data_IF_694287630528
#
_entry.id   IF_694287630528
#
_cell.length_a   1.000
_cell.length_b   1.000
_cell.length_c   1.000
_cell.angle_alpha   90.00
_cell.angle_beta   90.00
_cell.angle_gamma   90.00
#
_symmetry.space_group_name_H-M   'P 1'
#
loop_
_entity.id
_entity.type
_entity.pdbx_description
1 polymer ?
#
# COMPACT_ATOMS: atom_id res chain seq x y z
N UNK A 1 12.71 -13.52 11.12
CA UNK A 1 14.23 -12.88 11.21
C UNK A 1 12.98 -11.19 11.01
N UNK A 2 13.57 -10.24 12.18
CA UNK A 2 12.58 -8.74 12.08
C UNK A 2 12.16 -8.58 10.14
N UNK A 3 13.14 -8.53 9.75
CA UNK A 3 13.26 -8.20 8.12
C UNK A 3 12.17 -8.75 7.73
N UNK A 4 11.45 -9.57 8.03
CA UNK A 4 10.25 -11.07 7.33
C UNK A 4 9.29 -10.26 7.45
N UNK A 5 8.96 -10.35 8.66
CA UNK A 5 8.16 -9.54 9.70
C UNK A 5 7.59 -8.09 9.31
N UNK A 6 8.55 -7.09 8.89
CA UNK A 6 8.49 -5.66 8.60
C UNK A 6 7.84 -5.66 7.41
N UNK A 7 8.63 -6.45 6.19
CA UNK A 7 7.82 -6.82 5.26
C UNK A 7 7.04 -7.34 4.68
N UNK A 8 6.14 -8.34 5.69
CA UNK A 8 4.81 -9.06 5.87
C UNK A 8 4.05 -7.93 6.39
N UNK A 9 4.54 -6.83 7.47
CA UNK A 9 3.30 -6.20 8.06
C UNK A 9 2.86 -4.65 6.73
N UNK A 10 3.84 -4.81 6.54
CA UNK A 10 4.25 -3.57 4.83
C UNK A 10 3.21 -3.55 3.89
N UNK A 11 3.22 -5.38 3.32
CA UNK A 11 2.40 -5.43 2.76
C UNK A 11 0.58 -5.49 2.36
N UNK A 12 0.53 -6.43 4.23
CA UNK A 12 -0.91 -6.44 5.04
C UNK A 12 -1.35 -5.06 4.95
N UNK A 13 -0.42 -4.06 4.98
CA UNK A 13 -0.88 -2.23 5.45
C UNK A 13 -1.23 -1.78 4.07
N UNK A 14 -0.50 -2.33 3.12
CA UNK A 14 -0.90 -1.69 1.42
C UNK A 14 -1.94 -2.30 1.26
N UNK A 15 -2.45 -3.98 1.39
CA UNK A 15 -3.63 -4.22 1.02
C UNK A 15 -4.65 -3.56 2.04
N UNK A 16 -4.64 -3.13 2.86
CA UNK A 16 -5.88 -3.23 3.68
C UNK A 16 -6.29 -1.63 3.26
N UNK A 17 -5.02 -1.10 3.09
CA UNK A 17 -4.94 0.30 2.59
C UNK A 17 -6.33 0.59 1.17
N UNK A 18 -5.56 -0.37 0.81
CA UNK A 18 -6.43 -0.52 -0.79
C UNK A 18 -7.78 -0.99 -0.85
N UNK A 19 -8.48 -1.97 0.24
CA UNK A 19 -9.41 -2.59 0.48
C UNK A 19 -10.61 -1.33 0.93
N UNK A 20 -9.94 -0.24 2.22
CA UNK A 20 -10.47 0.64 2.53
C UNK A 20 -11.00 1.87 1.25
N UNK A 21 -9.69 2.12 0.52
CA UNK A 21 -10.23 2.87 -0.45
C UNK A 21 -11.10 2.54 -1.09
N UNK A 22 -11.38 1.22 -1.48
CA UNK A 22 -12.19 0.15 -2.37
C UNK A 22 -13.46 0.76 -2.23
N UNK A 23 -13.74 0.77 -0.50
CA UNK A 23 -14.88 0.49 0.00
C UNK A 23 -15.68 2.14 0.03
N UNK A 24 -14.63 3.02 0.73
CA UNK A 24 -14.82 4.48 1.28
C UNK A 24 -14.63 5.19 0.10
N UNK A 25 -13.69 5.48 -0.82
CA UNK A 25 -13.59 5.79 -2.13
C UNK A 25 -13.77 5.41 -3.38
N UNK A 26 -14.73 5.05 -3.44
CA UNK A 26 -15.73 4.58 -4.65
C UNK A 26 -15.95 5.21 -5.28
N UNK A 27 -16.51 5.78 -6.38
CA UNK A 27 -17.38 6.33 -7.14
C UNK A 27 -19.07 5.86 -7.44
N UNK A 28 -19.61 6.65 -8.22
CA UNK A 28 -20.89 5.55 -8.96
C UNK A 28 -20.48 4.57 -9.61
N UNK A 29 -21.13 3.51 -8.87
CA UNK A 29 -20.88 2.46 -9.12
C UNK A 29 -21.64 1.90 -10.54
N UNK A 30 -20.94 1.45 -11.97
CA UNK A 30 -21.32 0.67 -12.97
C UNK A 30 -21.43 -0.51 -12.65
N UNK A 31 -22.28 -1.11 -13.35
CA UNK A 31 -22.80 -2.63 -12.77
C UNK A 31 -22.02 -3.42 -14.28
N UNK A 32 -22.52 -2.50 -15.30
CA UNK A 32 -21.84 -3.08 -16.70
C UNK A 32 -20.00 -3.26 -16.74
N UNK A 33 -19.58 -2.30 -15.92
CA UNK A 33 -18.05 -2.31 -15.95
C UNK A 33 -17.82 -3.29 -14.64
N UNK A 34 -18.59 -3.63 -13.83
CA UNK A 34 -17.96 -4.59 -12.82
C UNK A 34 -18.59 -5.87 -12.80
N UNK A 35 -19.50 -5.96 -14.25
CA UNK A 35 -19.42 -7.58 -14.73
C UNK A 35 -18.15 -7.57 -15.77
N UNK A 36 -17.75 -6.80 -16.94
CA UNK A 36 -17.06 -6.83 -17.40
C UNK A 36 -15.49 -7.02 -16.91
N UNK A 37 -15.20 -6.14 -15.44
CA UNK A 37 -14.00 -6.88 -14.66
C UNK A 37 -14.42 -8.00 -14.00
N UNK A 38 -14.99 -8.19 -13.83
CA UNK A 38 -15.56 -9.85 -13.29
C UNK A 38 -15.01 -11.38 -14.50
N UNK A 39 -15.43 -10.73 -15.29
CA UNK A 39 -15.27 -11.70 -16.86
C UNK A 39 -13.86 -11.33 -17.35
N UNK A 40 -12.83 -10.24 -16.97
CA UNK A 40 -11.49 -10.16 -17.35
C UNK A 40 -10.95 -10.77 -16.19
N UNK A 41 -11.80 -11.19 -15.06
CA UNK A 41 -11.12 -11.85 -13.72
C UNK A 41 -10.84 -13.25 -14.03
N UNK A 42 -12.47 -13.54 -14.24
CA UNK A 42 -12.42 -14.77 -15.08
C UNK A 42 -11.58 -16.08 -15.97
N UNK A 43 -11.79 -14.58 -16.99
CA UNK A 43 -10.21 -14.91 -18.13
C UNK A 43 -9.17 -15.13 -17.54
N UNK A 44 -8.38 -14.41 -16.62
CA UNK A 44 -7.11 -14.30 -15.79
C UNK A 44 -7.17 -16.03 -15.53
N UNK A 45 -8.34 -16.06 -14.33
CA UNK A 45 -8.45 -18.10 -13.46
C UNK A 45 -7.97 -18.62 -14.24
N UNK A 46 -8.60 -18.98 -15.84
CA UNK A 46 -8.76 -19.64 -16.52
C UNK A 46 -7.24 -20.19 -16.92
N UNK A 47 -6.68 -19.01 -17.72
CA UNK A 47 -5.39 -18.88 -18.01
C UNK A 47 -4.61 -19.27 -16.82
N UNK A 48 -4.32 -19.16 -15.72
CA UNK A 48 -3.93 -19.69 -14.82
C UNK A 48 -3.93 -21.00 -14.65
N UNK A 49 -5.28 -21.91 -14.39
CA UNK A 49 -5.48 -23.07 -14.43
C UNK A 49 -5.49 -24.06 -15.56
N UNK A 50 -5.21 -23.45 -16.88
CA UNK A 50 -4.12 -23.35 -18.02
C UNK A 50 -3.03 -23.85 -17.61
N UNK A 51 -2.09 -23.16 -16.85
CA UNK A 51 -1.04 -23.35 -16.48
C UNK A 51 -0.25 -22.45 -17.51
N UNK A 52 -0.19 -21.25 -18.22
CA UNK A 52 0.35 -20.92 -19.24
C UNK A 52 1.33 -19.73 -18.40
N UNK A 53 2.57 -20.30 -18.86
CA UNK A 53 3.78 -19.50 -18.41
C UNK A 53 4.28 -18.50 -18.79
N UNK A 54 3.48 -17.96 -19.78
CA UNK A 54 4.25 -16.79 -20.37
C UNK A 54 3.06 -15.15 -19.93
N UNK A 55 4.12 -14.46 -19.75
CA UNK A 55 3.11 -13.26 -18.95
C UNK A 55 2.81 -12.32 -20.16
N UNK A 56 2.46 -12.40 -20.99
CA UNK A 56 2.12 -11.40 -22.46
C UNK A 56 0.39 -11.97 -21.86
N UNK A 57 -0.37 -13.02 -21.82
CA UNK A 57 -1.43 -13.08 -21.71
C UNK A 57 -1.94 -12.23 -20.84
N UNK A 58 -1.13 -12.68 -18.88
CA UNK A 58 -1.93 -11.76 -18.21
C UNK A 58 -1.63 -10.48 -18.65
N UNK A 59 -0.56 -9.89 -19.19
CA UNK A 59 -0.41 -8.71 -19.57
C UNK A 59 -1.56 -7.67 -19.80
N UNK A 60 -2.06 -8.55 -21.20
CA UNK A 60 -2.68 -8.12 -21.95
C UNK A 60 -4.64 -8.12 -20.70
N UNK A 61 -4.61 -8.95 -20.50
CA UNK A 61 -6.18 -9.84 -19.59
C UNK A 61 -5.93 -8.63 -18.78
N UNK A 62 -5.27 -8.21 -18.46
CA UNK A 62 -5.14 -7.32 -17.50
C UNK A 62 -5.20 -5.78 -17.69
N UNK A 63 -4.64 -5.36 -18.85
CA UNK A 63 -5.16 -4.41 -19.44
C UNK A 63 -6.32 -3.45 -19.21
N UNK A 64 -6.87 -5.40 -19.89
CA UNK A 64 -8.67 -5.12 -19.77
C UNK A 64 -9.12 -4.64 -18.43
N UNK A 65 -8.49 -5.40 -17.59
CA UNK A 65 -9.24 -5.41 -15.88
C UNK A 65 -8.88 -4.36 -15.50
N UNK A 66 -7.97 -3.75 -15.23
CA UNK A 66 -7.47 -2.30 -15.17
C UNK A 66 -8.41 -1.30 -15.76
N UNK A 67 -9.04 -1.43 -17.39
CA UNK A 67 -9.70 -0.08 -17.88
C UNK A 67 -11.12 -0.35 -17.06
N UNK A 68 -11.72 -1.80 -17.53
CA UNK A 68 -12.77 -1.75 -16.59
C UNK A 68 -13.43 -1.55 -15.38
N UNK A 69 -11.74 -2.12 -14.44
CA UNK A 69 -11.48 -1.37 -13.00
C UNK A 69 -11.92 -0.03 -12.98
N UNK A 70 -11.23 0.65 -13.50
CA UNK A 70 -11.34 2.29 -13.68
C UNK A 70 -12.89 2.89 -13.83
N UNK A 71 -13.70 2.00 -14.77
CA UNK A 71 -15.01 2.80 -15.24
C UNK A 71 -15.76 2.02 -14.62
N UNK A 72 -15.52 1.20 -13.56
CA UNK A 72 -16.23 0.79 -12.84
C UNK A 72 -17.19 1.52 -11.60
N UNK A 73 -16.08 2.68 -11.40
CA UNK A 73 -16.17 3.08 -10.08
C UNK A 73 -15.46 2.68 -9.47
N UNK A 74 -14.75 1.82 -9.35
CA UNK A 74 -13.75 1.27 -8.23
C UNK A 74 -12.42 1.43 -8.36
N UNK A 75 -11.54 1.61 -7.23
CA UNK A 75 -10.52 2.35 -7.55
C UNK A 75 -9.21 1.49 -8.37
N UNK A 76 -8.90 1.97 -9.35
CA UNK A 76 -7.94 1.16 -10.30
C UNK A 76 -7.11 0.19 -9.65
N UNK A 77 -6.52 0.61 -8.71
CA UNK A 77 -5.06 0.02 -8.24
C UNK A 77 -5.91 -1.63 -7.86
N UNK A 78 -7.05 -1.57 -7.45
CA UNK A 78 -7.40 -3.03 -6.91
C UNK A 78 -7.46 -4.17 -8.09
N UNK A 79 -7.32 -3.73 -9.69
CA UNK A 79 -7.52 -4.59 -10.69
C UNK A 79 -5.72 -4.84 -11.12
N UNK A 80 -4.69 -4.10 -10.41
CA UNK A 80 -3.14 -4.79 -10.43
C UNK A 80 -3.00 -6.02 -9.25
N UNK A 81 -3.81 -6.06 -8.07
CA UNK A 81 -3.65 -7.06 -6.83
C UNK A 81 -4.33 -8.58 -7.22
N UNK A 82 -5.63 -8.06 -8.20
CA UNK A 82 -6.52 -9.18 -8.73
C UNK A 82 -5.63 -10.05 -9.63
N UNK A 83 -5.06 -8.87 -10.48
CA UNK A 83 -4.06 -9.46 -11.77
C UNK A 83 -2.84 -10.51 -11.35
N UNK A 84 -1.70 -9.91 -9.67
CA UNK A 84 -0.99 -10.28 -9.48
C UNK A 84 -1.22 -11.56 -8.63
N UNK A 85 -2.53 -12.01 -8.03
CA UNK A 85 -3.28 -13.15 -7.41
C UNK A 85 -2.94 -14.77 -8.26
N UNK A 86 -3.48 -14.09 -9.84
CA UNK A 86 -4.00 -14.89 -11.28
C UNK A 86 -2.74 -15.47 -11.56
N UNK A 87 -1.20 -15.03 -10.96
CA UNK A 87 -0.13 -15.28 -11.91
C UNK A 87 -0.15 -16.20 -10.91
N UNK A 88 0.78 -17.27 -11.84
CA UNK A 88 1.05 -18.44 -11.29
C UNK A 88 2.34 -18.55 -10.19
N UNK A 89 2.23 -19.10 -9.20
CA UNK A 89 3.46 -18.81 -8.27
C UNK A 89 3.51 -20.90 -7.42
N UNK A 90 4.55 -21.29 -8.13
CA UNK A 90 5.11 -22.66 -7.93
C UNK A 90 5.78 -22.85 -7.02
N UNK A 91 5.73 -23.56 -5.69
CA UNK A 91 6.63 -23.46 -4.55
C UNK A 91 7.54 -24.00 -4.77
N UNK A 92 7.78 -25.91 -6.03
CA UNK A 92 8.29 -26.67 -6.22
C UNK A 92 9.06 -26.19 -7.12
N UNK A 93 9.19 -25.51 -8.10
CA UNK A 93 10.13 -25.18 -9.02
C UNK A 93 10.41 -23.65 -8.75
N UNK A 94 11.52 -23.63 -8.01
CA UNK A 94 12.42 -22.24 -7.37
C UNK A 94 12.51 -21.66 -8.85
N UNK A 95 12.92 -22.35 -9.80
CA UNK A 95 13.58 -21.53 -10.96
C UNK A 95 12.53 -21.22 -12.03
N UNK A 96 11.16 -21.01 -11.83
CA UNK A 96 9.70 -21.06 -13.01
C UNK A 96 8.93 -20.25 -11.70
N UNK A 97 8.46 -20.09 -11.90
CA UNK A 97 7.81 -19.25 -10.90
C UNK A 97 7.42 -17.67 -11.52
N UNK A 98 6.50 -17.69 -12.58
CA UNK A 98 6.46 -16.44 -13.78
C UNK A 98 6.18 -14.93 -12.47
N UNK A 99 5.21 -15.77 -11.51
CA UNK A 99 5.33 -14.80 -10.75
C UNK A 99 6.53 -13.35 -9.65
N UNK A 100 7.23 -14.11 -9.70
CA UNK A 100 8.92 -13.67 -9.06
C UNK A 100 9.76 -13.15 -10.00
N UNK A 101 9.79 -13.94 -11.48
CA UNK A 101 10.48 -13.20 -12.31
C UNK A 101 9.81 -11.90 -12.79
N UNK A 102 8.74 -11.87 -13.14
CA UNK A 102 7.42 -10.56 -13.00
C UNK A 102 8.14 -9.50 -12.46
N UNK A 103 7.90 -9.39 -10.44
CA UNK A 103 8.08 -9.03 -9.55
C UNK A 103 9.97 -8.68 -9.80
N UNK A 104 10.80 -9.72 -9.77
CA UNK A 104 12.58 -9.27 -9.88
C UNK A 104 12.66 -8.15 -10.92
N UNK A 105 11.74 -7.99 -12.10
CA UNK A 105 11.93 -7.16 -13.14
C UNK A 105 10.94 -5.89 -13.22
N UNK A 106 10.13 -5.93 -12.64
CA UNK A 106 9.16 -4.74 -12.34
C UNK A 106 9.82 -3.69 -11.00
N UNK A 107 10.58 -4.40 -9.83
CA UNK A 107 10.95 -3.56 -8.48
C UNK A 107 12.01 -2.88 -9.07
N UNK A 108 13.31 -2.94 -9.91
CA UNK A 108 14.00 -1.77 -10.35
C UNK A 108 13.10 -0.64 -10.71
N UNK A 109 12.49 -0.65 -11.63
CA UNK A 109 11.58 0.23 -12.26
C UNK A 109 10.67 0.96 -11.53
N UNK A 110 9.84 0.39 -10.18
CA UNK A 110 9.02 1.04 -9.46
C UNK A 110 9.97 1.54 -8.37
N UNK A 111 11.11 1.06 -7.91
CA UNK A 111 11.81 1.41 -7.07
C UNK A 111 12.81 2.60 -7.46
N UNK A 112 13.66 2.71 -8.67
CA UNK A 112 14.44 3.67 -8.67
C UNK A 112 13.64 4.97 -9.84
N UNK A 113 12.22 4.40 -10.71
CA UNK A 113 11.81 5.51 -11.54
C UNK A 113 10.03 5.51 -11.13
N UNK A 114 9.47 5.32 -10.63
CA UNK A 114 8.24 5.46 -10.29
C UNK A 114 7.71 5.72 -8.92
N UNK A 115 8.65 5.20 -7.99
CA UNK A 115 8.19 6.01 -6.91
C UNK A 115 9.32 7.35 -6.51
N UNK A 116 10.07 7.67 -6.83
CA UNK A 116 10.66 9.02 -7.36
C UNK A 116 10.04 9.76 -8.03
N UNK A 117 9.20 9.12 -9.31
CA UNK A 117 8.92 10.57 -9.66
C UNK A 117 7.32 10.63 -8.81
N UNK A 118 6.68 9.77 -8.00
CA UNK A 118 5.29 9.81 -7.84
C UNK A 118 6.01 10.70 -6.00
N UNK A 119 7.11 10.71 -6.00
CA UNK A 119 7.17 11.22 -4.53
C UNK A 119 7.49 13.26 -4.83
N UNK A 120 7.94 13.21 -6.09
CA UNK A 120 8.69 14.13 -6.80
C UNK A 120 7.21 15.18 -7.08
N UNK A 121 6.35 14.12 -7.78
CA UNK A 121 5.01 15.17 -7.99
C UNK A 121 3.84 15.65 -7.09
N UNK A 122 4.42 14.57 -5.85
CA UNK A 122 3.35 14.59 -4.35
C UNK A 122 3.68 15.39 -3.13
N UNK A 123 4.91 15.48 -2.84
CA UNK A 123 5.65 15.84 -1.72
C UNK A 123 6.02 17.67 -1.81
N UNK A 124 5.72 17.91 -3.17
CA UNK A 124 5.61 19.71 -3.29
C UNK A 124 4.35 20.22 -2.27
N UNK A 125 5.07 21.12 -1.50
CA UNK A 125 4.46 21.87 -0.52
C UNK A 125 4.42 23.05 -0.67
N UNK A 126 4.19 23.86 -1.10
CA UNK A 126 4.09 25.61 -1.12
C UNK A 126 4.19 25.96 0.83
N UNK A 127 5.59 26.41 0.69
CA UNK A 127 6.58 27.06 2.16
C UNK A 127 5.76 28.42 2.23
N UNK A 128 4.72 28.87 1.43
CA UNK A 128 4.34 30.21 1.57
C UNK A 128 3.29 30.33 2.83
N UNK A 129 3.17 31.10 3.88
CA UNK A 129 2.57 31.01 4.74
C UNK A 129 2.49 29.84 5.86
N UNK A 130 3.36 28.55 5.72
CA UNK A 130 3.81 28.35 6.94
C UNK A 130 4.40 28.46 8.27
N UNK A 131 3.95 28.04 8.92
CA UNK A 131 3.76 28.38 10.54
C UNK A 131 4.02 27.18 11.02
N UNK A 132 4.94 26.97 12.26
CA UNK A 132 5.14 25.64 13.31
C UNK A 132 3.48 25.85 13.59
N UNK A 133 2.95 27.10 14.41
CA UNK A 133 1.34 26.95 13.95
C UNK A 133 0.13 25.72 13.17
N UNK A 134 0.90 25.95 11.81
CA UNK A 134 -0.04 24.97 11.47
C UNK A 134 -0.15 23.34 11.22
N UNK A 135 1.11 22.86 11.97
CA UNK A 135 1.70 21.64 12.34
C UNK A 135 0.65 21.65 13.66
N UNK A 136 -0.41 22.49 14.02
CA UNK A 136 -1.11 21.93 15.00
C UNK A 136 -2.71 22.30 14.54
N UNK A 137 -2.90 22.61 13.53
CA UNK A 137 -4.11 22.59 12.63
C UNK A 137 -4.76 20.90 13.00
N UNK A 138 -6.09 20.70 12.82
CA UNK A 138 -6.64 19.58 13.40
C UNK A 138 -6.24 18.25 12.23
N UNK A 139 -6.04 18.23 11.17
CA UNK A 139 -5.69 17.81 9.71
C UNK A 139 -4.04 17.10 9.69
N UNK A 140 -2.98 18.51 9.90
CA UNK A 140 -1.77 17.36 10.25
C UNK A 140 -1.06 16.98 11.35
N UNK A 141 -1.67 17.68 12.50
CA UNK A 141 -1.84 17.04 13.69
C UNK A 141 -2.37 15.51 14.26
N UNK A 142 -3.63 15.49 13.35
CA UNK A 142 -3.78 13.76 13.34
C UNK A 142 -3.24 12.95 12.74
N UNK A 143 -3.03 13.31 11.54
CA UNK A 143 -1.69 12.59 10.80
C UNK A 143 -0.63 12.23 11.55
N UNK A 144 0.01 12.96 11.72
CA UNK A 144 1.35 13.03 12.65
C UNK A 144 0.91 12.31 14.10
N UNK A 145 0.31 12.38 14.44
CA UNK A 145 0.05 11.74 15.80
C UNK A 145 -0.86 10.29 15.01
N UNK A 146 -1.36 10.02 14.48
CA UNK A 146 -1.77 8.62 13.36
C UNK A 146 -0.33 7.81 12.95
N UNK A 147 0.56 8.65 12.39
CA UNK A 147 1.67 7.62 11.96
C UNK A 147 2.89 7.70 13.01
N UNK A 148 2.95 8.90 13.47
CA UNK A 148 4.40 8.53 14.77
C UNK A 148 3.99 8.00 16.16
N UNK A 149 2.71 8.20 16.64
CA UNK A 149 1.62 7.50 17.55
C UNK A 149 1.53 6.22 17.62
N UNK A 150 -0.31 6.52 16.43
CA UNK A 150 -0.93 5.54 16.22
C UNK A 150 -0.28 4.17 15.66
N UNK A 151 0.18 4.30 14.71
CA UNK A 151 1.28 2.94 14.37
C UNK A 151 2.02 2.06 14.81
N UNK A 152 3.17 2.64 15.88
CA UNK A 152 4.24 2.26 16.36
C UNK A 152 3.05 1.69 17.69
N UNK A 153 2.35 2.44 18.73
CA UNK A 153 1.49 1.77 19.72
C UNK A 153 0.33 0.26 19.01
N UNK A 154 -0.20 0.59 17.63
CA UNK A 154 -1.25 -0.37 17.34
C UNK A 154 -0.18 -1.81 16.99
N UNK A 155 0.81 -1.32 16.00
CA UNK A 155 2.31 -2.60 15.85
C UNK A 155 3.03 -3.36 16.89
N UNK A 156 2.84 -2.40 17.78
CA UNK A 156 3.60 -3.04 19.33
C UNK A 156 2.44 -3.82 20.60
N UNK A 157 1.53 -3.05 20.24
CA UNK A 157 0.38 -3.31 21.57
C UNK A 157 0.04 -4.78 20.67
N UNK A 158 -0.56 -4.99 19.63
CA UNK A 158 -1.52 -5.83 18.49
C UNK A 158 -0.38 -7.14 18.30
N UNK A 159 0.75 -7.09 18.52
CA UNK A 159 1.79 -7.86 18.34
C UNK A 159 2.07 -8.70 19.55
N UNK A 160 2.80 -7.93 20.77
CA UNK A 160 2.45 -8.01 21.98
C UNK A 160 1.19 -8.97 22.58
N UNK A 161 0.31 -8.58 22.72
CA UNK A 161 -0.55 -9.19 22.67
C UNK A 161 -1.01 -10.74 22.17
N UNK A 162 -0.76 -10.82 20.71
CA UNK A 162 -0.79 -11.84 20.06
C UNK A 162 0.33 -12.70 20.26
N UNK A 163 1.77 -12.79 20.68
CA UNK A 163 2.23 -13.24 21.28
C UNK A 163 1.99 -13.49 22.83
N UNK A 164 1.57 -12.88 23.32
CA UNK A 164 0.99 -13.27 24.88
C UNK A 164 0.46 -14.27 25.19
N UNK A 165 -0.75 -14.44 24.32
CA UNK A 165 -2.12 -15.30 24.13
C UNK A 165 -1.34 -16.41 23.50
N UNK A 166 -0.31 -16.79 22.92
CA UNK A 166 0.90 -17.76 22.28
C UNK A 166 -0.67 -18.21 20.80
N UNK A 167 -0.72 -17.17 19.90
CA UNK A 167 -1.65 -17.26 18.62
C UNK A 167 -0.09 -17.06 18.08
N UNK A 168 0.92 -16.12 18.08
CA UNK A 168 2.05 -15.94 17.32
C UNK A 168 3.46 -16.18 18.40
N UNK A 169 4.66 -16.24 17.62
CA UNK A 169 5.85 -16.01 18.84
C UNK A 169 6.97 -15.08 18.20
N UNK A 170 7.89 -14.33 18.95
CA UNK A 170 8.20 -13.57 18.92
C UNK A 170 9.34 -14.35 18.18
N UNK A 171 10.11 -13.23 16.77
CA UNK A 171 11.20 -14.00 15.97
C UNK A 171 12.39 -14.28 16.70
N UNK A 172 13.20 -14.90 16.24
CA UNK A 172 14.27 -15.52 16.72
C UNK A 172 15.11 -14.91 17.13
N UNK A 173 16.18 -14.68 18.04
CA UNK A 173 17.16 -13.78 18.32
C UNK A 173 16.65 -12.39 18.63
N UNK A 174 15.17 -11.95 18.74
CA UNK A 174 14.99 -10.32 18.49
C UNK A 174 14.92 -10.12 20.22
N UNK A 175 15.15 -9.22 20.44
CA UNK A 175 14.68 -8.14 21.70
C UNK A 175 13.04 -7.60 21.56
N UNK A 176 12.78 -6.78 22.53
CA UNK A 176 11.40 -6.28 22.55
C UNK A 176 11.98 -4.52 22.29
N UNK A 177 13.20 -4.58 22.51
CA UNK A 177 13.45 -3.39 22.51
C UNK A 177 13.88 -3.19 20.63
N UNK A 178 14.56 -4.07 20.27
CA UNK A 178 14.36 -4.30 18.64
C UNK A 178 12.98 -4.38 17.69
N UNK A 179 12.15 -5.12 18.66
CA UNK A 179 10.60 -5.23 17.89
C UNK A 179 10.08 -4.00 17.80
N UNK A 180 10.15 -3.05 19.17
CA UNK A 180 9.45 -1.62 19.16
C UNK A 180 9.90 -1.04 17.63
N UNK A 181 11.57 -0.88 17.64
CA UNK A 181 12.30 -0.12 16.84
C UNK A 181 11.43 -0.52 15.61
N UNK A 182 11.37 -1.94 14.67
CA UNK A 182 10.42 -1.94 13.98
C UNK A 182 9.18 -1.58 14.01
N UNK A 183 8.09 -1.23 14.63
CA UNK A 183 7.06 -0.48 14.73
C UNK A 183 7.22 1.16 15.11
N UNK A 184 8.60 1.73 14.86
CA UNK A 184 8.69 2.91 14.76
C UNK A 184 8.94 3.49 13.19
N UNK A 185 9.56 2.18 12.79
CA UNK A 185 9.98 2.20 11.24
C UNK A 185 8.55 2.07 10.74
N UNK A 186 7.49 1.38 10.63
CA UNK A 186 5.79 1.22 10.65
C UNK A 186 5.41 2.83 10.36
N UNK A 187 5.54 3.29 11.13
CA UNK A 187 5.55 5.23 11.41
C UNK A 187 5.96 6.00 9.83
N UNK A 188 6.50 5.47 9.17
CA UNK A 188 7.31 6.35 7.80
C UNK A 188 6.25 5.67 6.46
N UNK A 189 5.00 6.76 6.75
CA UNK A 189 4.19 6.46 5.72
C UNK A 189 3.86 6.87 4.26
N UNK A 190 5.05 7.72 4.16
CA UNK A 190 4.89 9.02 3.25
C UNK A 190 4.29 8.63 1.94
N UNK A 191 4.46 7.30 1.12
CA UNK A 191 3.84 7.32 -0.16
C UNK A 191 2.35 6.88 -0.18
N UNK A 192 2.06 5.62 0.61
CA UNK A 192 0.38 5.54 0.79
C UNK A 192 0.22 6.65 1.64
N UNK A 193 0.76 7.58 2.53
CA UNK A 193 -0.21 8.53 3.51
C UNK A 193 -0.77 9.74 2.14
N UNK A 194 0.25 9.85 1.50
CA UNK A 194 0.21 10.49 0.08
C UNK A 194 -0.87 10.44 -0.50
N UNK A 195 -0.84 9.12 -1.47
CA UNK A 195 -1.84 8.73 -1.92
C UNK A 195 -2.92 8.62 -1.41
N UNK A 196 -3.45 8.21 -0.06
CA UNK A 196 -4.23 8.06 1.08
C UNK A 196 -5.25 9.30 0.76
N UNK A 197 -4.47 10.62 1.16
CA UNK A 197 -4.86 11.63 1.22
C UNK A 197 -5.06 12.26 0.39
N UNK A 198 -4.54 12.26 -1.22
CA UNK A 198 -5.30 12.93 -2.45
C UNK A 198 -6.58 12.27 -2.26
N UNK A 199 -6.82 11.02 -2.46
CA UNK A 199 -7.64 10.56 -2.34
C UNK A 199 -9.05 11.53 -1.15
N UNK A 200 -8.60 11.10 -0.02
CA UNK A 200 -9.55 11.76 1.17
C UNK A 200 -9.89 13.07 0.98
N UNK A 201 -9.47 14.16 0.13
CA UNK A 201 -9.31 15.00 0.33
C UNK A 201 -9.20 15.91 -1.18
N UNK A 202 -10.14 14.97 -2.11
CA UNK A 202 -10.22 15.60 -3.76
C UNK A 202 -11.02 17.03 -3.78
N UNK A 203 -11.96 16.54 -2.59
CA UNK A 203 -13.60 17.36 -2.56
C UNK A 203 -13.05 18.95 -1.98
N UNK A 204 -11.78 19.04 -1.24
CA UNK A 204 -11.01 19.74 -0.08
C UNK A 204 -10.04 20.10 -0.19
N UNK A 205 -9.28 20.79 -1.57
CA UNK A 205 -7.70 21.50 -1.78
C UNK A 205 -7.07 21.22 -0.39
N UNK A 206 -8.00 22.64 -0.16
CA UNK A 206 -7.63 23.55 0.83
C UNK A 206 -6.78 22.90 2.21
N UNK A 207 -7.06 21.28 2.17
CA UNK A 207 -6.57 20.72 3.20
C UNK A 207 -5.27 20.00 2.59
N UNK A 208 -4.88 20.06 1.73
CA UNK A 208 -3.78 19.33 0.80
C UNK A 208 -2.42 19.66 1.18
N UNK A 209 -2.20 20.48 1.87
CA UNK A 209 -0.95 21.20 2.49
C UNK A 209 -0.72 20.77 3.82
N UNK A 210 -1.64 20.84 4.44
CA UNK A 210 -1.66 20.34 5.47
C UNK A 210 -1.51 18.90 5.56
N UNK A 211 -2.14 18.11 4.60
CA UNK A 211 -1.91 16.68 4.40
C UNK A 211 -0.52 16.24 4.39
N UNK A 212 -0.18 17.29 3.14
CA UNK A 212 1.50 16.66 3.11
C UNK A 212 2.78 16.79 4.23
N UNK A 213 2.30 18.34 4.69
CA UNK A 213 2.89 18.43 6.02
C UNK A 213 3.08 17.40 7.22
N UNK A 214 1.51 17.34 7.20
CA UNK A 214 1.90 16.17 8.08
C UNK A 214 2.14 14.65 7.94
N UNK A 215 2.64 14.20 6.90
CA UNK A 215 2.87 13.02 6.45
C UNK A 215 4.33 13.03 6.41
N UNK A 216 5.08 14.38 5.87
CA UNK A 216 6.61 14.59 5.94
C UNK A 216 6.75 14.89 7.47
N UNK A 217 5.68 15.01 7.93
CA UNK A 217 6.46 15.10 9.79
C UNK A 217 6.64 14.22 10.91
N UNK A 218 5.17 13.70 10.15
CA UNK A 218 5.04 12.29 10.81
C UNK A 218 6.41 11.36 10.48
N UNK A 219 6.29 10.95 9.40
CA UNK A 219 7.82 10.25 8.04
C UNK A 219 8.84 10.60 9.43
N UNK A 220 9.10 11.99 9.26
CA UNK A 220 10.31 12.03 9.68
C UNK A 220 10.28 11.94 11.30
N UNK A 221 9.67 12.24 12.03
CA UNK A 221 9.87 11.66 13.08
C UNK A 221 9.96 10.28 13.62
N UNK A 222 9.50 9.37 12.64
CA UNK A 222 9.72 8.28 13.03
C UNK A 222 10.76 7.63 12.24
N UNK A 223 11.60 8.04 11.41
CA UNK A 223 12.40 8.37 10.88
C UNK A 223 13.90 8.61 11.95
N UNK A 224 13.64 9.65 12.18
CA UNK A 224 14.82 10.34 13.28
C UNK A 224 14.36 9.27 14.83
N UNK A 225 13.53 8.42 15.24
CA UNK A 225 13.41 7.56 16.95
C UNK A 225 13.88 6.59 16.25
#
# INVERSE_FOLDING_TARGET
SLKVFLTALAIIDDLGAIVIIAIFYSGDLSIKYLLLMLAAFIILLLINKFNIKKFLPYLIVGLFLWDFTHNSGIHATIAGVLLAMTIPHRKKEKDFSLLIKVEHAISPYVAFGIMPLFAFANAGVSLEGLSFASLLDKVPLGIVLGLFVGKQLGVFIFSYVSIKLKVAQMPNDTSWYNFYGVGVLTGIGFTMSLFVGNLAFVENMQYMDGVKIGVLTGSLLSTLF
#
